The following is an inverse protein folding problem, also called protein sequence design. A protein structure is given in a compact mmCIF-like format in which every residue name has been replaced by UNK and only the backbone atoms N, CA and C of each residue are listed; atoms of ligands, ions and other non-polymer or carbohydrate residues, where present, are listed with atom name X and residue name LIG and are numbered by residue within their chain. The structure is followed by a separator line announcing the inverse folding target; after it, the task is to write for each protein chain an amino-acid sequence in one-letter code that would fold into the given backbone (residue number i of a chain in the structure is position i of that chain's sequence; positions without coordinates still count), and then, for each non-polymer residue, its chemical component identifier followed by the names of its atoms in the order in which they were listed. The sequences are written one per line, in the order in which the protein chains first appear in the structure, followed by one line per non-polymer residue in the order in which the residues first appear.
data_IF_016707193442
#
_entry.id   IF_016707193442
#
_cell.length_a   1.000
_cell.length_b   1.000
_cell.length_c   1.000
_cell.angle_alpha   90.00
_cell.angle_beta   90.00
_cell.angle_gamma   90.00
#
_symmetry.space_group_name_H-M   'P 1'
#
loop_
_entity.id
_entity.type
_entity.pdbx_description
1 polymer ?
#
# COMPACT_ATOMS: atom_id res chain seq x y z
N UNK A 1 46.82 -28.08 57.10
CA UNK A 1 46.68 -28.52 56.23
C UNK A 1 44.93 -28.04 56.01
N UNK A 2 44.65 -27.80 55.03
CA UNK A 2 43.14 -27.05 54.91
C UNK A 2 42.93 -26.78 53.16
N UNK A 3 43.08 -27.60 52.65
CA UNK A 3 42.77 -27.52 51.15
C UNK A 3 41.29 -26.82 50.36
N UNK A 4 41.48 -25.56 50.37
CA UNK A 4 40.14 -25.10 50.21
C UNK A 4 40.39 -25.19 48.80
N UNK A 5 39.38 -26.57 48.45
CA UNK A 5 38.62 -26.08 47.28
C UNK A 5 38.05 -25.13 46.38
N UNK A 6 38.70 -24.67 45.77
CA UNK A 6 38.15 -23.58 44.92
C UNK A 6 36.96 -23.97 43.97
N UNK A 7 35.98 -24.48 44.17
CA UNK A 7 34.99 -24.25 43.11
C UNK A 7 34.86 -23.24 42.33
N UNK A 8 35.67 -23.57 41.18
CA UNK A 8 35.69 -22.62 40.48
C UNK A 8 33.78 -22.84 39.46
N UNK A 9 33.41 -22.15 40.33
CA UNK A 9 31.38 -21.77 39.59
C UNK A 9 32.13 -21.39 38.43
N UNK A 10 31.44 -22.01 37.56
CA UNK A 10 31.66 -21.23 35.77
C UNK A 10 30.51 -19.79 36.23
N UNK A 11 31.18 -19.02 35.34
CA UNK A 11 30.59 -17.72 35.41
C UNK A 11 29.63 -17.64 33.87
N UNK A 12 29.64 -18.63 33.27
CA UNK A 12 28.86 -18.74 32.15
C UNK A 12 27.75 -19.21 32.09
N UNK A 13 26.68 -19.31 33.32
CA UNK A 13 25.43 -19.84 33.27
C UNK A 13 24.79 -18.60 33.25
N UNK A 14 25.34 -17.60 33.79
CA UNK A 14 24.75 -16.53 33.95
C UNK A 14 24.45 -15.83 32.79
N UNK A 15 25.76 -15.53 32.00
CA UNK A 15 25.94 -15.03 30.39
C UNK A 15 25.12 -15.85 29.53
N UNK A 16 25.55 -17.25 29.51
CA UNK A 16 24.64 -18.00 28.91
C UNK A 16 22.36 -17.95 29.21
N UNK A 17 22.61 -17.55 30.01
CA UNK A 17 21.03 -17.37 30.28
C UNK A 17 20.48 -15.54 29.91
N UNK A 18 21.68 -14.70 30.60
CA UNK A 18 20.94 -13.26 30.05
C UNK A 18 21.18 -13.48 28.43
N UNK A 19 21.88 -13.87 28.12
CA UNK A 19 21.82 -13.76 26.15
C UNK A 19 20.63 -14.57 25.76
N UNK A 20 20.49 -15.92 26.30
CA UNK A 20 19.48 -16.34 25.60
C UNK A 20 17.89 -15.52 26.15
N UNK A 21 17.94 -14.62 27.34
CA UNK A 21 17.00 -14.16 27.54
C UNK A 21 16.77 -12.54 27.05
N UNK A 22 18.19 -12.02 25.97
CA UNK A 22 17.98 -10.80 25.41
C UNK A 22 16.99 -10.72 24.40
N UNK A 23 16.14 -9.79 24.30
CA UNK A 23 15.69 -9.84 23.07
C UNK A 23 16.32 -9.19 21.99
N UNK A 24 16.35 -10.01 20.84
CA UNK A 24 16.92 -9.92 19.97
C UNK A 24 16.46 -8.91 19.15
N UNK A 25 17.43 -7.90 18.30
CA UNK A 25 16.90 -6.52 17.65
C UNK A 25 16.11 -7.59 16.07
N UNK A 26 15.23 -7.41 16.46
CA UNK A 26 14.27 -8.12 15.18
C UNK A 26 14.04 -6.81 14.06
N UNK A 27 14.45 -7.27 12.72
CA UNK A 27 14.80 -6.41 12.13
C UNK A 27 13.25 -5.80 11.29
N UNK A 28 13.49 -4.81 10.73
CA UNK A 28 12.51 -3.94 10.24
C UNK A 28 11.55 -4.76 9.21
N UNK A 29 10.23 -4.90 9.44
CA UNK A 29 9.89 -5.69 8.43
C UNK A 29 9.36 -5.48 6.82
N UNK A 30 9.59 -6.02 6.06
CA UNK A 30 9.33 -5.25 4.59
C UNK A 30 8.24 -4.04 4.10
N UNK A 31 8.24 -3.05 3.79
CA UNK A 31 7.74 -2.27 3.33
C UNK A 31 7.29 -1.35 5.05
N UNK A 32 7.84 -1.55 5.75
CA UNK A 32 7.54 -0.44 6.84
C UNK A 32 9.30 0.11 7.72
N UNK A 33 8.49 1.16 8.03
CA UNK A 33 9.62 2.13 8.69
C UNK A 33 9.43 1.84 10.04
N UNK A 34 10.51 2.00 11.12
CA UNK A 34 10.79 1.18 12.20
C UNK A 34 11.22 2.66 12.77
N UNK A 35 10.81 3.02 13.72
CA UNK A 35 11.07 4.13 14.95
C UNK A 35 10.92 3.66 16.22
N UNK A 36 11.86 4.60 17.15
CA UNK A 36 12.60 4.42 18.25
C UNK A 36 11.28 4.12 18.85
N UNK A 37 11.17 3.09 20.16
CA UNK A 37 9.83 2.55 21.02
C UNK A 37 8.98 1.80 20.29
N UNK A 38 9.90 1.04 18.69
CA UNK A 38 8.51 0.08 18.52
C UNK A 38 7.23 0.56 18.21
N UNK A 39 7.93 1.77 17.29
CA UNK A 39 6.87 2.60 16.32
C UNK A 39 6.82 1.91 14.80
N UNK A 40 6.20 1.45 14.71
CA UNK A 40 6.54 0.83 12.86
C UNK A 40 5.19 1.81 11.83
N UNK A 41 5.28 2.03 10.89
CA UNK A 41 4.26 2.97 9.68
C UNK A 41 4.81 1.38 8.50
N UNK A 42 3.34 1.22 7.92
CA UNK A 42 3.86 0.96 7.00
C UNK A 42 4.00 2.23 5.73
N UNK A 43 4.23 1.58 4.38
CA UNK A 43 4.52 2.31 3.43
C UNK A 43 2.80 2.63 2.91
N UNK A 44 2.50 3.18 2.42
CA UNK A 44 1.15 4.24 1.83
C UNK A 44 0.35 3.07 1.03
N UNK A 45 0.62 2.39 0.41
CA UNK A 45 -0.06 0.67 0.30
C UNK A 45 -0.40 -0.35 0.87
N UNK A 46 0.36 0.07 2.17
CA UNK A 46 0.12 -1.36 3.26
C UNK A 46 -0.16 -0.93 4.38
N UNK A 47 -1.32 -1.71 4.76
CA UNK A 47 -1.92 -1.66 6.43
C UNK A 47 -1.06 -2.21 7.81
N UNK A 48 -0.86 -1.77 8.54
CA UNK A 48 -0.69 -2.27 9.55
C UNK A 48 -1.38 -3.76 10.40
N UNK A 49 -0.60 -4.69 10.01
CA UNK A 49 -1.41 -5.95 10.80
C UNK A 49 -0.81 -6.65 12.04
N UNK A 50 -1.47 -6.31 13.38
CA UNK A 50 -0.51 -6.70 14.34
C UNK A 50 -0.23 -8.12 14.28
N UNK A 51 0.84 -8.48 15.68
CA UNK A 51 0.82 -9.96 15.85
C UNK A 51 -0.06 -10.45 16.22
N UNK A 52 -1.05 -11.99 16.57
CA UNK A 52 -1.98 -12.48 17.31
C UNK A 52 -1.92 -12.42 18.74
N UNK A 53 -0.64 -12.94 18.92
CA UNK A 53 -0.06 -12.93 20.35
C UNK A 53 0.73 -11.71 20.91
N UNK A 54 0.28 -11.06 20.28
CA UNK A 54 0.65 -9.51 21.09
C UNK A 54 -0.01 -9.20 22.59
N UNK A 55 -1.02 -9.89 22.94
CA UNK A 55 -2.17 -9.33 23.85
C UNK A 55 -2.21 -8.21 24.61
N UNK A 56 -2.96 -7.28 23.60
CA UNK A 56 -3.22 -5.87 23.45
C UNK A 56 -1.80 -5.38 24.13
N UNK A 57 -0.41 -5.56 23.96
CA UNK A 57 0.78 -4.96 24.14
C UNK A 57 1.55 -5.60 25.61
N UNK A 58 1.02 -6.82 26.05
CA UNK A 58 1.85 -7.09 27.14
C UNK A 58 3.23 -8.06 26.23
N UNK A 59 3.22 -8.42 25.27
CA UNK A 59 4.44 -9.18 24.30
C UNK A 59 5.00 -8.15 23.15
N UNK A 60 6.46 -7.54 23.49
CA UNK A 60 6.67 -6.87 22.32
C UNK A 60 7.09 -7.91 20.60
N UNK A 61 5.81 -7.92 20.27
CA UNK A 61 5.68 -8.77 19.06
C UNK A 61 5.37 -7.78 18.07
N UNK A 62 6.40 -7.41 16.98
CA UNK A 62 6.70 -6.83 15.80
C UNK A 62 5.39 -7.17 14.85
N UNK A 63 4.35 -6.59 14.58
CA UNK A 63 3.47 -6.78 13.48
C UNK A 63 4.26 -6.51 12.12
N UNK A 64 3.33 -6.74 10.89
CA UNK A 64 3.31 -6.90 9.31
C UNK A 64 2.63 -5.94 9.07
N UNK A 65 3.60 -5.21 7.72
CA UNK A 65 2.63 -4.69 6.73
C UNK A 65 2.48 -5.30 5.65
N UNK A 66 1.13 -5.39 5.58
CA UNK A 66 0.40 -6.51 4.80
C UNK A 66 -0.42 -5.64 3.45
N UNK A 67 0.03 -5.93 2.12
CA UNK A 67 -0.90 -4.88 1.19
C UNK A 67 -2.13 -4.61 1.58
N UNK A 68 -2.71 -3.46 1.41
CA UNK A 68 -3.99 -2.94 1.67
C UNK A 68 -4.70 -3.38 0.14
N UNK A 69 -5.52 -4.54 0.05
CA UNK A 69 -5.94 -5.06 -1.10
C UNK A 69 -7.49 -4.53 -0.94
N UNK A 70 -8.32 -3.67 -0.33
CA UNK A 70 -9.17 -2.84 -0.14
C UNK A 70 -9.00 -1.68 -1.20
N UNK A 71 -7.88 -0.86 -1.06
CA UNK A 71 -7.22 0.20 -1.75
C UNK A 71 -7.40 -0.51 -3.00
N UNK A 72 -6.21 -1.27 -3.36
CA UNK A 72 -6.20 -2.10 -4.53
C UNK A 72 -7.40 -2.22 -5.63
N UNK A 73 -8.02 -2.88 -5.00
CA UNK A 73 -9.85 -3.61 -5.31
C UNK A 73 -10.47 -2.21 -5.64
N UNK A 74 -10.53 -0.93 -5.29
CA UNK A 74 -11.23 0.42 -5.06
C UNK A 74 -10.55 0.50 -6.55
N UNK A 75 -8.86 0.89 -6.51
CA UNK A 75 -8.33 1.31 -7.83
C UNK A 75 -8.61 0.93 -9.14
N UNK A 76 -9.00 -0.83 -8.84
CA UNK A 76 -9.20 -1.38 -9.86
C UNK A 76 -10.34 -1.25 -10.40
N UNK A 77 -11.65 -0.87 -9.71
CA UNK A 77 -12.68 -0.57 -9.73
C UNK A 77 -12.92 0.66 -10.79
N UNK A 78 -11.97 1.82 -10.27
CA UNK A 78 -12.38 2.79 -10.86
C UNK A 78 -11.27 2.86 -12.44
N UNK A 79 -10.72 2.15 -12.45
CA UNK A 79 -9.64 2.12 -13.24
C UNK A 79 -10.77 0.71 -14.66
N UNK A 80 -11.63 0.24 -14.54
CA UNK A 80 -12.49 -0.82 -15.13
C UNK A 80 -13.24 0.41 -15.75
N UNK A 81 -13.84 1.23 -14.85
CA UNK A 81 -15.08 2.08 -15.00
C UNK A 81 -14.58 3.31 -16.09
N UNK A 82 -13.10 3.63 -15.85
CA UNK A 82 -12.65 4.47 -16.67
C UNK A 82 -12.09 3.86 -18.18
N UNK A 83 -11.89 3.12 -18.28
CA UNK A 83 -11.81 2.00 -19.56
C UNK A 83 -13.30 1.85 -20.07
N UNK A 84 -14.40 1.59 -19.41
CA UNK A 84 -15.87 1.46 -19.92
C UNK A 84 -16.08 2.79 -20.64
N UNK A 85 -15.82 4.09 -19.72
CA UNK A 85 -16.13 5.45 -20.55
C UNK A 85 -15.08 5.55 -21.78
N UNK A 86 -14.11 5.18 -22.12
CA UNK A 86 -13.01 5.17 -23.11
C UNK A 86 -13.88 4.24 -24.00
N UNK A 87 -13.73 3.34 -24.34
CA UNK A 87 -14.26 2.61 -24.85
C UNK A 87 -15.64 2.98 -25.40
N UNK A 88 -17.12 3.11 -24.46
CA UNK A 88 -18.05 3.66 -25.49
C UNK A 88 -17.92 5.17 -26.40
N UNK A 89 -17.13 6.06 -25.52
CA UNK A 89 -16.61 7.20 -26.66
C UNK A 89 -15.90 6.67 -27.76
N UNK A 90 -14.90 5.87 -27.74
CA UNK A 90 -14.38 5.00 -28.87
C UNK A 90 -15.26 4.81 -30.02
N UNK A 91 -16.83 3.61 -29.32
CA UNK A 91 -17.41 2.96 -30.20
C UNK A 91 -18.54 3.84 -30.91
N UNK A 92 -18.53 5.53 -30.09
CA UNK A 92 -19.27 6.83 -30.91
C UNK A 92 -18.78 7.61 -32.04
N UNK A 93 -17.27 7.24 -31.75
CA UNK A 93 -16.54 7.84 -32.92
C UNK A 93 -16.84 6.81 -34.30
N UNK A 94 -16.65 5.20 -33.77
CA UNK A 94 -16.49 4.84 -35.20
C UNK A 94 -18.09 4.03 -35.89
N UNK A 95 -19.13 4.21 -34.77
CA UNK A 95 -20.14 3.61 -35.37
C UNK A 95 -21.57 4.93 -35.65
N UNK A 96 -21.16 6.43 -34.92
CA UNK A 96 -21.69 7.58 -34.90
C UNK A 96 -21.20 8.29 -36.05
N UNK A 97 -19.77 8.13 -36.54
CA UNK A 97 -19.16 9.23 -37.10
C UNK A 97 -19.13 10.32 -36.60
N UNK A 98 -19.01 10.40 -35.07
CA UNK A 98 -18.47 11.53 -34.57
C UNK A 98 -16.97 12.00 -34.92
N UNK A 99 -16.29 13.10 -34.88
CA UNK A 99 -14.68 13.31 -34.80
C UNK A 99 -13.79 12.23 -33.96
N UNK A 100 -12.92 11.83 -34.56
CA UNK A 100 -11.68 10.80 -33.38
C UNK A 100 -11.09 11.99 -32.73
N UNK A 101 -11.58 12.73 -31.67
CA UNK A 101 -10.71 13.66 -30.86
C UNK A 101 -10.87 12.68 -29.27
N UNK A 102 -10.02 12.91 -29.00
CA UNK A 102 -9.08 11.39 -27.71
C UNK A 102 -9.81 12.47 -26.37
N UNK A 103 -10.41 11.79 -25.58
CA UNK A 103 -10.46 12.69 -24.43
C UNK A 103 -9.91 12.65 -23.80
N UNK A 104 -9.92 14.15 -22.55
CA UNK A 104 -8.99 14.30 -21.90
C UNK A 104 -9.04 14.00 -20.41
N UNK A 105 -8.11 14.11 -19.66
CA UNK A 105 -8.26 13.19 -18.38
C UNK A 105 -9.27 13.76 -17.48
N UNK A 106 -9.17 15.54 -17.56
CA UNK A 106 -10.46 16.07 -16.45
C UNK A 106 -12.15 15.79 -16.80
N UNK A 107 -11.76 15.14 -18.52
CA UNK A 107 -13.63 14.46 -18.55
C UNK A 107 -13.98 13.08 -18.46
N UNK A 108 -12.64 12.17 -18.30
CA UNK A 108 -13.04 11.61 -17.58
C UNK A 108 -13.02 11.23 -16.35
N UNK A 109 -12.63 12.05 -15.81
CA UNK A 109 -12.57 12.43 -14.14
C UNK A 109 -14.32 12.63 -13.59
N UNK A 110 -14.45 13.90 -15.09
CA UNK A 110 -16.06 14.64 -14.73
C UNK A 110 -17.24 13.46 -14.88
N UNK A 111 -16.73 12.77 -16.18
CA UNK A 111 -17.89 11.21 -16.05
C UNK A 111 -17.87 10.45 -14.77
N UNK A 112 -16.63 10.30 -14.45
CA UNK A 112 -16.72 9.31 -13.32
C UNK A 112 -17.25 9.81 -12.03
N UNK A 113 -17.05 11.27 -11.66
CA UNK A 113 -17.61 11.81 -10.64
C UNK A 113 -19.31 11.35 -10.77
N UNK A 114 -19.74 11.55 -11.94
CA UNK A 114 -21.22 11.25 -11.45
C UNK A 114 -21.84 9.70 -11.04
N UNK A 115 -20.97 8.26 -10.89
CA UNK A 115 -20.95 7.25 -10.71
C UNK A 115 -20.79 7.59 -9.06
N UNK A 116 -20.05 8.63 -8.66
CA UNK A 116 -19.29 7.85 -7.62
C UNK A 116 -20.33 7.78 -6.11
N UNK A 117 -19.96 7.09 -5.66
CA UNK A 117 -20.52 6.77 -4.57
C UNK A 117 -20.58 8.29 -3.18
N UNK A 118 -21.75 7.86 -2.95
CA UNK A 118 -21.77 9.09 -1.40
C UNK A 118 -20.91 9.12 -0.14
N UNK A 119 -20.94 7.97 -0.40
CA UNK A 119 -19.73 7.55 1.34
C UNK A 119 -18.16 8.24 0.90
N UNK A 120 -18.01 7.98 -0.62
CA UNK A 120 -16.37 8.59 -0.90
C UNK A 120 -16.18 10.43 -0.46
N UNK A 121 -15.04 10.71 -0.19
CA UNK A 121 -14.56 11.86 -0.29
C UNK A 121 -14.07 12.30 -1.68
N UNK A 122 -14.14 13.54 -2.11
CA UNK A 122 -13.67 14.16 -3.34
C UNK A 122 -12.14 13.69 -3.30
N UNK A 123 -11.46 14.21 -2.36
CA UNK A 123 -9.62 14.14 -1.87
C UNK A 123 -9.55 12.39 -1.81
N UNK A 124 -10.25 11.74 -1.38
CA UNK A 124 -10.39 10.13 -1.33
C UNK A 124 -10.61 9.61 -2.88
N UNK A 125 -11.31 9.94 -3.65
CA UNK A 125 -11.70 10.55 -5.17
C UNK A 125 -10.28 9.93 -6.19
N UNK A 126 -9.56 11.25 -5.59
CA UNK A 126 -8.57 12.19 -6.54
C UNK A 126 -7.17 10.63 -6.18
N UNK A 127 -7.38 10.47 -5.30
CA UNK A 127 -6.10 9.50 -4.91
C UNK A 127 -6.45 8.21 -5.75
N UNK A 128 -7.55 7.62 -5.67
CA UNK A 128 -8.31 6.65 -6.05
C UNK A 128 -8.06 6.58 -7.60
N UNK A 129 -8.64 7.84 -8.44
CA UNK A 129 -8.57 8.61 -10.07
C UNK A 129 -7.02 8.04 -10.44
N UNK A 130 -6.07 9.34 -9.81
CA UNK A 130 -4.75 9.27 -10.20
C UNK A 130 -3.83 7.70 -10.04
N UNK A 131 -4.54 6.74 -9.24
CA UNK A 131 -3.40 6.03 -9.21
C UNK A 131 -4.38 4.98 -10.36
N UNK A 132 -6.01 4.79 -10.40
CA UNK A 132 -6.51 4.15 -11.97
C UNK A 132 -6.28 4.69 -12.75
N UNK A 133 -5.81 5.73 -13.71
CA UNK A 133 -4.96 6.26 -14.51
C UNK A 133 -4.25 5.54 -14.64
N UNK A 134 -3.31 5.85 -14.00
CA UNK A 134 -2.00 5.06 -13.73
C UNK A 134 -1.87 3.21 -14.52
N UNK A 135 -2.79 3.08 -13.74
CA UNK A 135 -3.07 1.46 -14.41
C UNK A 135 -3.52 1.25 -16.06
N UNK A 136 -4.50 2.56 -16.07
CA UNK A 136 -4.86 2.53 -17.40
C UNK A 136 -3.85 2.75 -18.32
N UNK A 137 -3.07 3.56 -17.89
CA UNK A 137 -1.99 3.98 -19.12
C UNK A 137 -0.71 2.72 -19.64
N UNK A 138 -0.72 1.56 -17.98
CA UNK A 138 0.05 0.48 -18.91
C UNK A 138 -0.42 0.08 -19.43
N UNK A 139 -2.29 -0.35 -20.06
CA UNK A 139 -2.30 -0.92 -20.94
C UNK A 139 -2.31 -0.58 -22.66
N UNK A 140 -2.10 -1.75 -23.15
CA UNK A 140 -1.67 -1.80 -24.87
C UNK A 140 -2.70 -0.80 -25.71
N UNK A 141 -4.23 -0.60 -24.67
CA UNK A 141 -5.35 -0.30 -25.92
C UNK A 141 -5.18 1.09 -25.73
N UNK A 142 -4.78 1.74 -24.66
CA UNK A 142 -4.34 3.13 -24.68
C UNK A 142 -3.42 3.69 -25.09
N UNK A 143 -3.61 4.80 -25.98
CA UNK A 143 -2.80 6.17 -26.19
C UNK A 143 -2.68 7.25 -25.89
N UNK A 144 -1.79 7.27 -24.94
CA UNK A 144 -1.64 8.91 -23.89
C UNK A 144 -0.99 9.81 -24.97
N UNK A 145 -1.56 10.92 -25.36
CA UNK A 145 -0.98 11.80 -25.73
C UNK A 145 -0.76 12.89 -24.95
N UNK A 146 0.46 13.91 -24.83
CA UNK A 146 0.46 14.85 -24.05
C UNK A 146 -0.18 16.16 -24.56
N UNK A 147 -1.13 16.64 -24.25
CA UNK A 147 -1.80 18.27 -24.26
C UNK A 147 -0.71 18.74 -24.38
N UNK A 148 -1.04 19.73 -25.62
CA UNK A 148 0.09 21.33 -25.53
C UNK A 148 0.22 22.00 -24.30
N UNK A 149 -0.96 21.82 -23.46
CA UNK A 149 -0.70 22.73 -22.27
C UNK A 149 -0.58 22.06 -20.78
N UNK A 150 0.42 20.67 -21.46
CA UNK A 150 1.29 20.08 -20.15
C UNK A 150 0.32 19.16 -19.26
N UNK A 151 -1.43 19.09 -19.82
CA UNK A 151 -2.11 18.33 -18.90
C UNK A 151 -2.34 16.87 -20.13
N UNK A 152 -2.64 15.33 -19.27
CA UNK A 152 -2.60 14.48 -20.16
C UNK A 152 -4.67 14.38 -20.19
#
# INVERSE_FOLDING_TARGET
MADLVNEHYPDDWRSTFINAIRPACTPCPPHAQCFPNLELRCNDDYIYKPHPFRLNGLLPLVGECIPDTEKQRRIAIVAERALSVLRDKAARVECEGETPTGMMEKDVKAELLKYKSGSLTDEEFDILFEAAIGEVEKLNEIIVTPSADGSK
#
